data_IF_705226415769
#
_entry.id   IF_705226415769
#
_cell.length_a   1.000
_cell.length_b   1.000
_cell.length_c   1.000
_cell.angle_alpha   90.00
_cell.angle_beta   90.00
_cell.angle_gamma   90.00
#
_symmetry.space_group_name_H-M   'P 1'
#
loop_
_entity.id
_entity.type
_entity.pdbx_description
1 polymer ?
#
# COMPACT_ATOMS: atom_id res chain seq x y z
N UNK A 1 4.51 -9.32 6.60
CA UNK A 1 5.35 -7.82 6.60
C UNK A 1 7.12 -8.54 7.24
N UNK A 2 7.27 -9.42 7.23
CA UNK A 2 8.65 -9.72 7.67
C UNK A 2 9.61 -9.56 6.47
N UNK A 3 9.07 -9.96 5.32
CA UNK A 3 9.64 -9.84 3.92
C UNK A 3 9.98 -8.27 3.78
N UNK A 4 9.29 -7.67 4.07
CA UNK A 4 9.00 -5.62 3.79
C UNK A 4 10.09 -5.67 4.48
N UNK A 5 10.21 -6.18 6.17
CA UNK A 5 11.45 -5.49 6.92
C UNK A 5 13.14 -5.78 6.49
N UNK A 6 13.05 -7.14 5.76
CA UNK A 6 14.41 -7.61 5.28
C UNK A 6 14.55 -6.89 3.82
N UNK A 7 13.94 -6.32 3.43
CA UNK A 7 14.21 -5.87 2.32
C UNK A 7 14.06 -6.16 0.74
N UNK A 8 13.32 -7.59 1.21
CA UNK A 8 12.76 -8.36 0.50
C UNK A 8 11.48 -7.83 -0.74
N UNK A 9 11.43 -7.18 -0.99
CA UNK A 9 10.09 -6.26 -1.69
C UNK A 9 9.64 -6.98 -2.68
N UNK A 10 10.28 -7.93 -3.59
CA UNK A 10 9.53 -8.95 -4.42
C UNK A 10 8.52 -10.12 -3.94
N UNK A 11 9.29 -10.71 -3.02
CA UNK A 11 8.76 -11.47 -2.24
C UNK A 11 7.42 -11.18 -0.89
N UNK A 12 7.29 -9.77 -0.78
CA UNK A 12 6.41 -9.04 0.16
C UNK A 12 5.71 -8.44 -0.94
N UNK A 13 5.86 -8.16 -2.14
CA UNK A 13 4.94 -7.80 -3.38
C UNK A 13 3.98 -9.10 -3.97
N UNK A 14 4.57 -10.33 -3.69
CA UNK A 14 4.00 -11.39 -4.09
C UNK A 14 2.65 -11.89 -3.12
N UNK A 15 3.09 -11.96 -2.31
CA UNK A 15 2.37 -12.40 -0.83
C UNK A 15 1.46 -11.90 -0.33
N UNK A 16 1.62 -10.08 -0.46
CA UNK A 16 1.04 -9.16 -0.43
C UNK A 16 -0.38 -9.13 -1.21
N UNK A 17 -0.04 -8.87 -2.54
CA UNK A 17 -0.91 -9.38 -3.67
C UNK A 17 -1.83 -10.25 -3.90
N UNK A 18 -1.49 -11.47 -2.94
CA UNK A 18 -2.61 -11.99 -3.02
C UNK A 18 -3.66 -12.30 -1.89
N UNK A 19 -3.22 -11.85 -0.57
CA UNK A 19 -3.59 -11.27 0.45
C UNK A 19 -4.85 -9.88 -0.03
N UNK A 20 -4.25 -8.85 -0.67
CA UNK A 20 -4.81 -7.81 -1.10
C UNK A 20 -6.11 -7.84 -2.40
N UNK A 21 -5.68 -9.06 -2.59
CA UNK A 21 -7.06 -9.66 -3.91
C UNK A 21 -8.16 -10.31 -2.89
N UNK A 22 -7.93 -11.56 -1.86
CA UNK A 22 -8.79 -11.78 -1.54
C UNK A 22 -9.13 -11.15 -0.01
N UNK A 23 -9.05 -10.10 0.44
CA UNK A 23 -9.19 -9.07 2.02
C UNK A 23 -9.12 -7.69 0.82
N UNK A 24 -10.51 -7.22 0.09
CA UNK A 24 -10.28 -6.28 -0.79
C UNK A 24 -10.49 -5.12 -0.15
N UNK A 25 -11.65 -5.39 1.25
CA UNK A 25 -11.84 -4.61 2.40
C UNK A 25 -11.13 -3.88 3.64
N UNK A 26 -10.15 -5.43 3.79
CA UNK A 26 -9.26 -5.21 5.24
C UNK A 26 -7.98 -3.75 4.84
N UNK A 27 -8.60 -3.24 5.62
CA UNK A 27 -7.19 -1.56 5.22
C UNK A 27 -5.63 -1.92 5.47
N UNK A 28 -5.97 -2.63 6.60
CA UNK A 28 -4.23 -3.21 7.04
C UNK A 28 -3.91 -3.77 5.88
N UNK A 29 -3.89 -4.71 5.08
CA UNK A 29 -3.28 -5.58 4.29
C UNK A 29 -3.67 -4.31 2.84
N UNK A 30 -4.37 -3.87 2.91
CA UNK A 30 -4.34 -2.93 1.53
C UNK A 30 -3.54 -1.80 1.49
N UNK A 31 -3.58 -1.57 3.15
CA UNK A 31 -2.03 -0.12 3.58
C UNK A 31 -0.92 -0.75 3.74
N UNK A 32 -0.12 -1.96 4.04
CA UNK A 32 0.79 -2.40 3.52
C UNK A 32 1.30 -3.04 2.36
N UNK A 33 -0.09 -3.06 1.55
CA UNK A 33 0.32 -4.04 0.41
C UNK A 33 0.48 -2.03 -0.53
N UNK A 34 0.21 -0.71 -0.01
CA UNK A 34 0.74 -0.22 -0.43
C UNK A 34 1.64 0.39 -0.44
N UNK A 35 2.43 0.45 0.64
CA UNK A 35 3.70 0.76 1.36
C UNK A 35 4.82 -0.27 0.25
N UNK A 36 4.64 -1.51 -0.08
CA UNK A 36 5.06 -2.61 -0.64
C UNK A 36 5.41 -1.71 -2.44
N UNK A 37 4.34 -1.68 -2.61
CA UNK A 37 4.12 -0.97 -3.83
C UNK A 37 4.78 0.21 -4.56
N UNK A 38 4.87 1.42 -3.59
CA UNK A 38 5.37 2.36 -3.36
C UNK A 38 6.85 2.19 -2.97
N UNK A 39 7.38 1.68 -2.36
CA UNK A 39 8.92 1.44 -2.08
C UNK A 39 9.46 0.67 -3.51
N UNK A 40 8.44 0.35 -4.46
CA UNK A 40 9.06 -0.73 -5.36
C UNK A 40 8.75 0.28 -6.69
N UNK A 41 8.69 1.69 -6.13
CA UNK A 41 8.51 2.44 -7.51
C UNK A 41 7.03 2.45 -8.21
N UNK A 42 5.73 1.76 -7.92
CA UNK A 42 4.66 1.95 -8.44
C UNK A 42 3.66 2.54 -7.79
N UNK A 43 3.68 4.08 -8.32
CA UNK A 43 3.00 5.35 -7.31
C UNK A 43 1.34 5.01 -7.93
N UNK A 44 1.44 4.77 -9.16
CA UNK A 44 -0.71 5.03 -9.04
C UNK A 44 -0.94 3.63 -8.15
N UNK A 45 -0.31 2.47 -8.36
CA UNK A 45 -0.60 1.14 -7.96
C UNK A 45 -0.46 1.64 -6.22
N UNK A 46 0.42 2.03 -5.93
CA UNK A 46 0.34 2.13 -4.39
C UNK A 46 -1.12 3.03 -3.69
N UNK A 47 -1.16 4.27 -4.60
CA UNK A 47 -1.75 5.05 -4.45
C UNK A 47 -3.40 4.24 -4.53
N UNK A 48 -3.89 3.71 -5.56
CA UNK A 48 -5.08 2.16 -5.21
C UNK A 48 -5.06 1.65 -4.42
N UNK A 49 -3.86 1.09 -3.75
CA UNK A 49 -3.95 0.23 -2.94
C UNK A 49 -4.76 1.15 -1.65
N UNK A 50 -4.12 2.30 -1.57
CA UNK A 50 -4.47 3.12 -0.06
C UNK A 50 -5.59 3.85 -0.48
N UNK A 51 -5.90 4.06 -1.17
CA UNK A 51 -7.52 4.44 -2.12
C UNK A 51 -8.46 3.07 -1.44
N UNK A 52 -8.46 2.18 -1.53
CA UNK A 52 -8.93 1.16 -1.00
C UNK A 52 -8.87 0.77 0.54
N UNK A 53 -7.28 1.12 1.10
CA UNK A 53 -7.47 0.97 2.92
C UNK A 53 -8.46 2.03 3.25
N UNK A 54 -8.17 3.14 2.97
CA UNK A 54 -9.44 4.41 3.23
C UNK A 54 -10.74 3.66 2.90
N UNK A 55 -11.48 3.29 2.05
CA UNK A 55 -12.44 2.83 2.19
C UNK A 55 -13.30 1.34 2.54
N UNK A 56 -12.13 0.85 3.03
CA UNK A 56 -11.95 -0.71 3.56
C UNK A 56 -12.73 -0.25 5.60
N UNK A 57 -12.45 -1.68 6.04
CA UNK A 57 -13.46 -1.88 7.67
C UNK A 57 -12.51 -0.44 8.52
N UNK A 58 -11.46 0.16 7.82
CA UNK A 58 -10.84 1.44 8.49
C UNK A 58 -10.16 0.91 10.40
N UNK A 59 -10.13 -0.59 10.37
CA UNK A 59 -9.07 -1.46 11.56
C UNK A 59 -7.29 -1.03 11.58
N UNK A 60 -7.64 -0.50 12.67
CA UNK A 60 -5.59 -0.62 12.51
C UNK A 60 -5.18 0.17 11.32
N UNK A 61 -5.86 1.49 10.98
CA UNK A 61 -4.97 2.52 10.09
C UNK A 61 -5.10 3.88 10.95
N UNK A 62 -4.12 4.58 10.72
CA UNK A 62 -4.40 5.99 10.35
C UNK A 62 -4.98 6.59 9.26
N UNK A 63 -5.92 6.68 8.83
CA UNK A 63 -6.11 7.54 7.53
C UNK A 63 -5.80 8.90 7.19
N UNK A 64 -5.28 9.85 8.59
CA UNK A 64 -4.74 10.90 8.06
C UNK A 64 -3.11 10.60 7.72
N UNK A 65 -2.17 9.51 7.96
CA UNK A 65 -0.92 8.96 7.70
C UNK A 65 -1.08 8.43 6.15
N UNK A 66 -2.29 7.76 5.74
CA UNK A 66 -2.55 7.31 4.31
C UNK A 66 -2.81 8.45 3.56
N UNK A 67 -3.31 9.33 3.75
CA UNK A 67 -3.52 10.65 2.81
C UNK A 67 -2.39 11.18 2.74
N UNK A 68 -1.53 11.46 3.72
CA UNK A 68 0.01 11.60 3.51
C UNK A 68 0.71 11.15 2.34
N UNK A 69 0.88 9.70 2.51
CA UNK A 69 1.36 8.47 1.53
C UNK A 69 0.83 8.68 0.20
N UNK A 70 -0.33 8.75 0.12
CA UNK A 70 -1.20 9.27 -0.82
C UNK A 70 -0.79 10.42 -1.87
N UNK A 71 -0.65 11.81 -1.19
CA UNK A 71 0.16 12.55 -1.47
C UNK A 71 1.40 12.98 -1.67
N UNK A 72 2.16 12.30 -0.98
CA UNK A 72 3.77 11.52 -1.32
C UNK A 72 4.19 11.07 -2.59
N UNK A 73 2.88 9.68 -3.38
CA UNK A 73 2.83 9.60 -3.97
C UNK A 73 2.69 9.76 -5.11
N UNK A 74 1.33 10.76 -5.36
CA UNK A 74 1.51 12.06 -6.63
C UNK A 74 2.33 12.59 -6.66
N UNK A 75 3.06 13.39 -5.71
CA UNK A 75 4.67 14.13 -5.86
C UNK A 75 5.58 13.45 -6.93
N UNK A 76 5.53 12.38 -6.70
CA UNK A 76 6.71 11.18 -7.33
C UNK A 76 6.04 11.11 -8.06
N UNK A 77 4.68 10.57 -8.56
CA UNK A 77 4.26 10.43 -9.87
C UNK A 77 4.76 11.44 -10.77
N UNK A 78 4.10 12.44 -10.64
CA UNK A 78 4.01 14.18 -11.26
C UNK A 78 5.46 14.54 -11.44
N UNK A 79 6.83 13.75 -10.88
CA UNK A 79 8.48 13.84 -11.30
C UNK A 79 8.69 13.23 -12.20
N UNK A 80 7.83 11.73 -12.70
CA UNK A 80 8.78 11.19 -13.67
C UNK A 80 8.29 11.24 -14.74
#
# INVERSE_FOLDING_TARGET
WAYFKADKLYLAEENLKRAANQLKTNSVIQEHYGQVLFKLGRYDDAIAAWTRALAGDGDSIDKSDIDKKIRAAKQKLNKR
#
